data_IF_856117173235
#
_entry.id   IF_856117173235
#
_cell.length_a   1.000
_cell.length_b   1.000
_cell.length_c   1.000
_cell.angle_alpha   90.00
_cell.angle_beta   90.00
_cell.angle_gamma   90.00
#
_symmetry.space_group_name_H-M   'P 1'
#
loop_
_entity.id
_entity.type
_entity.pdbx_description
1 polymer ?
#
# COMPACT_ATOMS: atom_id res chain seq x y z
N UNK A 1 4.05 -4.41 -13.91
CA UNK A 1 2.97 -3.74 -14.12
C UNK A 1 2.18 -4.17 -12.52
N UNK A 2 1.83 -5.01 -12.07
CA UNK A 2 1.39 -5.98 -10.30
C UNK A 2 1.81 -4.64 -9.23
N UNK A 3 3.14 -4.90 -9.10
CA UNK A 3 3.88 -4.14 -8.08
C UNK A 3 3.44 -2.57 -7.88
N UNK A 4 3.62 -2.08 -9.50
CA UNK A 4 3.55 -0.32 -9.76
C UNK A 4 1.86 -0.10 -9.11
N UNK A 5 0.59 -0.83 -9.45
CA UNK A 5 -0.05 -0.83 -9.40
C UNK A 5 -0.60 -0.83 -8.36
N UNK A 6 0.12 -1.69 -7.04
CA UNK A 6 0.25 -2.02 -5.61
C UNK A 6 0.59 -0.58 -4.94
N UNK A 7 1.54 0.18 -5.76
CA UNK A 7 2.45 1.21 -4.87
C UNK A 7 1.30 2.16 -5.08
N UNK A 8 0.70 2.51 -6.16
CA UNK A 8 0.17 3.35 -6.76
C UNK A 8 -1.24 3.80 -5.29
N UNK A 9 -1.81 2.05 -5.50
CA UNK A 9 -3.49 1.45 -5.26
C UNK A 9 -2.92 2.25 -3.20
N UNK A 10 -1.80 1.78 -2.97
CA UNK A 10 -1.68 2.00 -1.27
C UNK A 10 -1.13 3.45 -0.84
N UNK A 11 -0.90 4.75 -2.16
CA UNK A 11 -0.98 5.94 -2.08
C UNK A 11 -2.38 6.49 -1.87
N UNK A 12 -3.30 5.77 -2.87
CA UNK A 12 -4.64 6.09 -2.45
C UNK A 12 -5.38 5.97 -1.31
N UNK A 13 -4.58 4.69 -1.10
CA UNK A 13 -5.53 3.74 0.32
C UNK A 13 -5.32 4.42 1.50
N UNK A 14 -4.04 4.99 1.46
CA UNK A 14 -3.79 6.14 2.55
C UNK A 14 -3.97 7.18 2.98
N UNK A 15 -4.88 7.89 1.57
CA UNK A 15 -5.47 9.16 1.72
C UNK A 15 -7.01 8.30 2.18
N UNK A 16 -7.57 7.59 1.20
CA UNK A 16 -8.52 6.81 2.21
C UNK A 16 -8.71 6.52 3.37
N UNK A 17 -7.74 5.95 4.08
CA UNK A 17 -8.05 5.70 5.55
C UNK A 17 -7.50 6.80 6.50
N UNK A 18 -6.49 7.32 6.01
CA UNK A 18 -5.71 8.80 6.92
C UNK A 18 -5.98 10.18 6.53
N UNK A 19 -7.00 10.11 5.14
CA UNK A 19 -7.26 11.55 5.01
C UNK A 19 -7.91 12.56 6.07
N UNK A 20 -8.29 11.53 7.17
CA UNK A 20 -9.33 12.28 8.05
C UNK A 20 -8.22 13.02 9.43
N UNK A 21 -6.91 12.41 9.30
CA UNK A 21 -5.92 12.98 10.29
C UNK A 21 -5.13 14.32 9.10
N UNK A 22 -5.73 14.80 8.22
CA UNK A 22 -5.23 15.63 7.67
C UNK A 22 -5.45 17.12 8.42
N UNK A 23 -4.58 18.06 8.49
CA UNK A 23 -4.21 19.31 8.94
C UNK A 23 -5.18 20.18 7.93
N UNK A 24 -5.89 21.28 8.24
CA UNK A 24 -6.46 22.66 7.43
C UNK A 24 -5.81 22.64 6.65
N UNK A 25 -4.66 22.87 6.30
CA UNK A 25 -4.34 23.15 4.90
C UNK A 25 -4.41 22.17 3.63
N UNK A 26 -5.31 21.07 4.17
CA UNK A 26 -6.20 19.77 3.05
C UNK A 26 -7.42 20.49 2.46
N UNK A 27 -7.82 20.13 1.26
CA UNK A 27 -9.23 20.31 1.38
C UNK A 27 -10.08 19.18 2.09
N UNK A 28 -10.86 20.14 2.64
CA UNK A 28 -11.71 19.21 3.45
C UNK A 28 -13.06 17.63 2.68
N UNK A 29 -12.60 17.70 1.26
CA UNK A 29 -13.30 16.76 0.81
C UNK A 29 -12.26 15.01 0.94
N UNK A 30 -11.12 15.50 1.17
CA UNK A 30 -10.14 14.26 1.56
C UNK A 30 -10.60 13.98 2.93
N UNK A 31 -11.54 14.57 4.15
CA UNK A 31 -11.47 13.91 5.38
C UNK A 31 -12.75 13.68 4.67
N UNK A 32 -13.77 13.67 4.02
CA UNK A 32 -15.12 12.89 3.55
C UNK A 32 -15.32 11.58 3.76
N UNK A 33 -16.65 11.47 4.17
CA UNK A 33 -16.96 9.71 3.77
C UNK A 33 -17.46 9.66 2.94
N UNK A 34 -17.55 10.48 1.80
CA UNK A 34 -17.98 10.21 0.01
C UNK A 34 -16.61 10.15 -0.48
N UNK A 35 -15.64 10.67 0.01
CA UNK A 35 -14.34 10.40 -0.71
C UNK A 35 -13.91 9.34 -0.60
N UNK A 36 -14.21 8.52 0.83
CA UNK A 36 -13.90 7.13 0.85
C UNK A 36 -14.36 6.28 -0.11
N UNK A 37 -16.00 5.93 -0.10
CA UNK A 37 -16.60 5.61 -1.02
C UNK A 37 -16.40 5.86 -2.21
N UNK A 38 -15.87 7.09 -2.73
CA UNK A 38 -15.50 7.20 -4.36
C UNK A 38 -14.49 6.52 -4.82
N UNK A 39 -13.85 6.78 -3.93
CA UNK A 39 -11.84 6.14 -4.36
C UNK A 39 -12.12 4.45 -3.95
N UNK A 40 -12.74 4.26 -3.13
CA UNK A 40 -12.59 2.87 -2.65
C UNK A 40 -12.80 1.45 -3.98
N UNK A 41 -13.94 2.19 -4.90
CA UNK A 41 -14.09 1.36 -5.77
C UNK A 41 -13.01 1.22 -6.94
N UNK A 42 -12.21 2.31 -7.64
CA UNK A 42 -11.00 2.20 -8.24
C UNK A 42 -10.20 1.52 -7.80
N UNK A 43 -9.61 2.19 -6.52
CA UNK A 43 -8.65 0.93 -5.52
C UNK A 43 -9.13 -0.58 -5.66
N UNK A 44 -10.52 -0.93 -4.99
CA UNK A 44 -10.30 -2.45 -5.43
C UNK A 44 -10.52 -2.59 -6.79
N UNK A 45 -11.12 -2.02 -7.86
CA UNK A 45 -10.59 -2.90 -8.91
C UNK A 45 -9.01 -2.89 -9.25
N UNK A 46 -8.48 -1.85 -8.99
CA UNK A 46 -7.21 -1.95 -9.36
C UNK A 46 -6.41 -3.13 -8.56
N UNK A 47 -6.41 -3.56 -6.92
CA UNK A 47 -6.51 -4.68 -6.82
C UNK A 47 -6.78 -5.90 -7.32
N UNK A 48 -8.09 -5.62 -8.03
CA UNK A 48 -8.26 -7.15 -8.38
C UNK A 48 -7.09 -7.25 -9.94
N UNK A 49 -7.18 -6.46 -10.93
CA UNK A 49 -6.10 -6.73 -11.77
C UNK A 49 -4.71 -6.95 -10.91
N UNK A 50 -4.27 -6.40 -10.76
CA UNK A 50 -2.66 -6.75 -9.67
C UNK A 50 -2.77 -7.96 -9.25
N UNK A 51 -3.71 -8.44 -8.78
CA UNK A 51 -3.84 -9.98 -8.01
C UNK A 51 -3.75 -10.74 -9.41
N UNK A 52 -4.60 -10.17 -10.38
CA UNK A 52 -4.99 -10.91 -11.49
C UNK A 52 -3.19 -11.18 -12.53
N UNK A 53 -2.86 -9.71 -12.59
CA UNK A 53 -1.03 -10.23 -13.51
C UNK A 53 -0.48 -10.92 -12.55
N UNK A 54 -0.57 -11.03 -11.07
CA UNK A 54 0.35 -11.62 -10.43
C UNK A 54 0.16 -12.72 -10.29
N UNK A 55 -0.54 -13.25 -10.73
CA UNK A 55 -0.93 -14.95 -11.22
C UNK A 55 -0.64 -15.34 -12.36
N UNK A 56 -1.07 -14.45 -13.31
CA UNK A 56 -1.00 -14.94 -14.72
C UNK A 56 0.74 -14.99 -14.96
N UNK A 57 1.77 -14.33 -14.09
CA UNK A 57 3.06 -14.84 -14.24
C UNK A 57 3.32 -15.21 -13.33
N UNK A 58 3.21 -15.36 -12.14
CA UNK A 58 3.70 -16.68 -11.18
C UNK A 58 3.05 -18.36 -10.82
N UNK A 59 1.59 -17.87 -11.02
CA UNK A 59 0.67 -19.32 -11.07
C UNK A 59 0.29 -19.40 -9.53
N UNK A 60 0.57 -18.83 -8.44
CA UNK A 60 -0.04 -18.93 -7.41
C UNK A 60 -0.01 -17.65 -6.68
N UNK A 61 -0.64 -17.43 -6.03
CA UNK A 61 -1.73 -16.00 -5.44
C UNK A 61 -1.19 -15.22 -3.74
N UNK A 62 0.08 -16.07 -2.85
CA UNK A 62 0.38 -15.47 -1.79
C UNK A 62 1.32 -14.82 -2.31
N UNK A 63 2.60 -14.95 -2.97
CA UNK A 63 3.44 -13.61 -3.88
C UNK A 63 2.42 -12.45 -3.46
N UNK A 64 1.30 -11.90 -4.12
CA UNK A 64 1.61 -10.31 -4.35
C UNK A 64 0.24 -10.11 -3.34
N UNK A 65 0.01 -11.06 -2.48
CA UNK A 65 -0.81 -10.32 -0.83
C UNK A 65 0.48 -10.40 -0.18
N UNK A 66 1.27 -10.97 0.16
CA UNK A 66 2.40 -10.72 0.92
C UNK A 66 3.24 -9.41 0.33
N UNK A 67 3.83 -9.29 -1.22
CA UNK A 67 3.96 -7.71 -1.61
C UNK A 67 3.08 -6.76 -1.33
N UNK A 68 1.84 -7.12 -1.92
CA UNK A 68 0.86 -6.08 -1.36
C UNK A 68 1.45 -5.78 0.34
N UNK A 69 0.73 -6.67 1.21
CA UNK A 69 1.19 -5.95 2.63
C UNK A 69 2.67 -5.11 3.25
N UNK A 70 3.84 -5.95 2.26
CA UNK A 70 5.02 -5.30 2.59
C UNK A 70 4.61 -4.03 1.48
N UNK A 71 4.42 -3.54 0.36
CA UNK A 71 4.64 -2.13 0.07
C UNK A 71 3.59 -1.27 0.84
N UNK A 72 2.33 -2.37 1.51
CA UNK A 72 1.52 -0.95 1.92
C UNK A 72 1.99 -0.77 3.21
N UNK A 73 2.93 -1.11 4.06
CA UNK A 73 3.52 -1.18 5.20
C UNK A 73 4.29 0.05 4.44
N UNK A 74 5.58 0.31 4.03
CA UNK A 74 6.51 0.98 3.56
C UNK A 74 5.60 2.48 2.70
N UNK A 75 4.69 2.52 2.08
CA UNK A 75 4.10 3.62 1.61
C UNK A 75 3.46 3.98 2.37
N UNK A 76 2.78 3.57 3.68
CA UNK A 76 1.99 4.43 4.72
C UNK A 76 3.16 4.92 5.67
N UNK A 77 4.16 4.12 6.18
CA UNK A 77 4.90 4.56 6.90
C UNK A 77 5.59 5.98 6.09
N UNK A 78 5.54 6.05 4.73
CA UNK A 78 6.32 7.19 4.12
C UNK A 78 5.27 8.19 4.28
N UNK A 79 4.00 7.79 4.13
CA UNK A 79 3.02 8.98 3.99
C UNK A 79 2.76 9.71 5.52
N UNK A 80 2.49 8.62 6.33
CA UNK A 80 2.26 9.38 7.70
C UNK A 80 3.67 10.18 8.04
N UNK A 81 4.90 9.69 8.08
CA UNK A 81 6.38 10.43 8.32
C UNK A 81 5.74 11.78 7.84
N UNK A 82 5.92 11.81 6.09
CA UNK A 82 5.88 12.99 5.58
C UNK A 82 4.36 14.10 5.97
N UNK A 83 3.43 13.52 5.55
CA UNK A 83 2.08 13.99 5.81
C UNK A 83 1.30 14.71 6.99
N UNK A 84 1.80 13.71 8.11
CA UNK A 84 1.07 13.54 9.45
C UNK A 84 2.39 14.26 10.60
N UNK A 85 3.51 14.44 9.80
CA UNK A 85 4.78 14.59 10.93
C UNK A 85 4.76 13.63 11.42
N UNK A 86 4.79 12.48 11.50
CA UNK A 86 4.74 11.31 12.39
C UNK A 86 6.47 10.52 12.06
N UNK A 87 7.12 10.55 13.16
CA UNK A 87 8.09 10.20 13.05
C UNK A 87 8.34 8.92 13.44
N UNK A 88 8.94 8.33 12.67
CA UNK A 88 9.04 6.96 13.04
C UNK A 88 9.72 6.21 14.06
N UNK A 89 8.94 5.27 15.13
CA UNK A 89 9.79 5.06 16.46
C UNK A 89 10.84 4.01 15.58
N UNK A 90 11.89 3.28 16.76
CA UNK A 90 12.62 1.92 16.49
C UNK A 90 11.86 1.03 16.36
N UNK A 91 10.35 0.55 16.44
CA UNK A 91 9.67 -0.11 16.59
C UNK A 91 9.01 -0.49 15.29
N UNK A 92 8.46 1.09 14.58
CA UNK A 92 8.15 1.30 13.37
C UNK A 92 9.47 1.09 12.44
N UNK A 93 10.77 1.75 12.82
CA UNK A 93 11.59 1.17 11.68
C UNK A 93 12.17 -0.60 11.17
N UNK A 94 11.81 -1.22 12.72
CA UNK A 94 12.25 -2.72 12.12
C UNK A 94 11.00 -3.10 11.32
N UNK A 95 9.89 -2.52 11.83
CA UNK A 95 8.35 -2.68 10.89
C UNK A 95 8.93 -2.81 9.04
N UNK A 96 9.20 -1.58 8.99
CA UNK A 96 9.70 -1.26 7.61
C UNK A 96 10.75 -2.17 6.94
N UNK A 97 12.00 -2.70 7.92
CA UNK A 97 13.02 -3.28 7.35
C UNK A 97 12.31 -4.62 7.18
N UNK A 98 11.44 -4.79 8.14
CA UNK A 98 10.49 -6.39 7.37
C UNK A 98 10.05 -6.26 6.60
N UNK A 99 8.97 -5.49 6.28
CA UNK A 99 8.03 -4.92 5.07
C UNK A 99 9.26 -5.11 4.05
N UNK A 100 10.27 -4.54 3.67
CA UNK A 100 10.93 -4.46 2.87
C UNK A 100 11.95 -6.14 2.46
N UNK A 101 12.18 -6.77 3.46
CA UNK A 101 12.53 -7.61 3.34
C UNK A 101 11.33 -8.61 2.44
N UNK A 102 10.42 -8.35 3.17
CA UNK A 102 9.42 -9.77 2.46
C UNK A 102 8.69 -9.02 1.00
N UNK A 103 8.75 -8.14 0.69
CA UNK A 103 8.80 -7.48 -0.44
C UNK A 103 9.92 -8.26 -1.33
N UNK A 104 11.09 -7.80 -0.81
CA UNK A 104 12.41 -8.24 -1.60
C UNK A 104 12.60 -10.08 -1.99
N UNK A 105 11.58 -10.49 -0.66
CA UNK A 105 11.37 -12.14 -0.99
C UNK A 105 10.72 -12.24 -1.71
N UNK A 106 9.47 -11.80 -1.97
CA UNK A 106 8.56 -11.97 -2.47
C UNK A 106 8.35 -11.86 -4.66
N UNK A 107 9.46 -10.90 -5.12
CA UNK A 107 9.17 -10.54 -6.38
C UNK A 107 10.47 -11.67 -6.95
N UNK A 108 11.38 -11.63 -5.91
CA UNK A 108 12.70 -12.68 -6.49
C UNK A 108 11.70 -14.24 -6.67
N UNK A 109 11.96 -14.68 -7.61
CA UNK A 109 11.25 -16.44 -7.87
C UNK A 109 12.54 -17.39 -7.20
N UNK A 110 12.88 -16.85 -6.34
CA UNK A 110 14.41 -17.86 -5.95
C UNK A 110 14.02 -18.92 -5.35
N UNK A 111 13.23 -19.30 -4.84
CA UNK A 111 12.71 -19.82 -4.33
C UNK A 111 11.56 -20.48 -5.37
N UNK A 112 11.51 -21.48 -5.88
CA UNK A 112 10.06 -22.67 -6.39
C UNK A 112 9.09 -22.48 -5.77
N UNK A 113 8.15 -21.81 -6.08
CA UNK A 113 6.28 -22.56 -5.28
C UNK A 113 6.06 -23.63 -6.45
#
# INVERSE_FOLDING_TARGET
MAVITLAIVNIFAWFQLNGQFLNDKWPEWLKSKLFVFIVGAPIGMALWYATKWSYEYFGFTWNIRLIGFGLGTLVFGAMSWSLLDEIPTLKTIICLLLAASIVLIQVTNVIGE
#
